data_IF_543975416417
#
_entry.id   IF_543975416417
#
_cell.length_a   1.000
_cell.length_b   1.000
_cell.length_c   1.000
_cell.angle_alpha   90.00
_cell.angle_beta   90.00
_cell.angle_gamma   90.00
#
_symmetry.space_group_name_H-M   'P 1'
#
loop_
_entity.id
_entity.type
_entity.pdbx_description
1 polymer ?
#
# COMPACT_ATOMS: atom_id res chain seq x y z
N UNK A 1 18.15 -10.08 9.95
CA UNK A 1 18.03 -7.93 9.58
C UNK A 1 18.53 -8.20 8.26
N UNK A 2 17.87 -7.40 7.36
CA UNK A 2 18.40 -7.59 6.11
C UNK A 2 18.06 -5.63 5.83
N UNK A 3 19.14 -5.54 4.67
CA UNK A 3 19.22 -3.71 4.39
C UNK A 3 18.82 -3.73 3.23
N UNK A 4 17.38 -3.16 2.44
CA UNK A 4 16.96 -2.69 0.89
C UNK A 4 17.19 -1.56 1.12
N UNK A 5 17.82 -0.63 0.50
CA UNK A 5 17.54 0.90 0.06
C UNK A 5 17.18 1.41 0.90
N UNK A 6 18.54 1.32 2.06
CA UNK A 6 18.61 2.32 2.98
C UNK A 6 18.05 2.19 4.02
N UNK A 7 16.74 1.27 4.23
CA UNK A 7 15.88 0.63 4.98
C UNK A 7 16.03 -0.55 6.04
N UNK A 8 16.40 -0.13 7.32
CA UNK A 8 16.53 -1.84 7.97
C UNK A 8 15.25 -2.21 7.56
N UNK A 9 15.25 -4.03 7.87
CA UNK A 9 13.69 -4.24 7.78
C UNK A 9 14.09 -5.92 8.94
N UNK A 10 13.30 -6.18 9.70
CA UNK A 10 13.54 -7.89 9.65
C UNK A 10 12.89 -8.73 8.78
N UNK A 11 13.67 -9.78 8.69
CA UNK A 11 12.82 -10.88 7.78
C UNK A 11 10.99 -10.86 7.93
N UNK A 12 10.40 -11.02 9.12
CA UNK A 12 9.09 -10.88 9.45
C UNK A 12 8.22 -9.63 8.41
N UNK A 13 9.26 -8.56 8.62
CA UNK A 13 8.62 -7.15 7.97
C UNK A 13 8.26 -7.18 6.31
N UNK A 14 9.33 -7.93 5.82
CA UNK A 14 9.52 -8.00 4.57
C UNK A 14 8.29 -9.34 3.97
N UNK A 15 8.02 -10.48 4.96
CA UNK A 15 6.79 -10.99 4.28
C UNK A 15 5.86 -10.60 4.71
N UNK A 16 5.56 -10.07 6.27
CA UNK A 16 4.66 -8.76 6.18
C UNK A 16 4.10 -7.92 4.79
N UNK A 17 5.12 -7.52 4.17
CA UNK A 17 4.70 -6.34 3.40
C UNK A 17 4.46 -7.02 1.64
N UNK A 18 4.97 -8.43 1.54
CA UNK A 18 5.17 -9.43 0.27
C UNK A 18 3.13 -10.17 0.44
N UNK A 19 2.92 -10.18 1.67
CA UNK A 19 1.28 -11.00 2.18
C UNK A 19 0.18 -9.62 1.68
N UNK A 20 0.83 -8.50 2.30
CA UNK A 20 -0.53 -7.19 2.65
C UNK A 20 -0.63 -6.87 0.74
N UNK A 21 0.32 -7.06 -0.34
CA UNK A 21 -0.16 -7.10 -1.37
C UNK A 21 -1.31 -7.68 -1.98
N UNK A 22 -1.50 -9.25 -1.38
CA UNK A 22 -2.94 -9.72 -2.08
C UNK A 22 -3.78 -10.08 -1.26
N UNK A 23 -3.37 -9.57 0.34
CA UNK A 23 -4.68 -9.98 1.20
C UNK A 23 -4.85 -8.22 2.46
N UNK A 24 -6.16 -8.59 3.16
CA UNK A 24 -6.16 -7.90 3.97
C UNK A 24 -5.06 -7.68 5.21
N UNK A 25 -4.73 -6.59 5.84
CA UNK A 25 -3.59 -6.73 6.72
C UNK A 25 -4.26 -7.44 8.35
N UNK A 26 -5.55 -7.49 8.86
CA UNK A 26 -6.13 -8.99 9.43
C UNK A 26 -5.78 -10.31 9.00
N UNK A 27 -5.96 -10.56 7.81
CA UNK A 27 -5.65 -11.69 7.03
C UNK A 27 -4.12 -11.95 7.55
N UNK A 28 -3.26 -11.30 6.94
CA UNK A 28 -1.86 -11.20 7.39
C UNK A 28 -1.43 -11.35 8.64
N UNK A 29 -1.65 -10.92 9.57
CA UNK A 29 -1.61 -10.88 11.05
C UNK A 29 -1.91 -12.23 11.28
N UNK A 30 -3.33 -13.31 11.33
CA UNK A 30 -3.89 -14.03 10.89
C UNK A 30 -2.74 -15.38 10.86
N UNK A 31 -2.28 -15.16 9.56
CA UNK A 31 -1.33 -16.06 8.59
C UNK A 31 0.15 -15.82 9.47
N UNK A 32 0.59 -15.26 9.73
CA UNK A 32 1.92 -15.02 10.75
C UNK A 32 2.31 -15.23 12.08
N UNK A 33 0.83 -15.14 12.85
CA UNK A 33 0.50 -15.67 13.93
C UNK A 33 0.35 -17.38 14.14
N UNK A 34 -0.13 -17.49 13.13
CA UNK A 34 -0.47 -19.53 12.72
C UNK A 34 1.09 -19.75 12.50
N UNK A 35 1.65 -19.14 11.92
CA UNK A 35 2.93 -19.45 11.46
C UNK A 35 4.24 -19.83 12.59
N UNK A 36 4.45 -18.27 13.18
CA UNK A 36 5.54 -17.89 13.63
C UNK A 36 4.94 -17.94 15.01
N UNK A 37 4.18 -18.00 15.50
CA UNK A 37 3.07 -18.03 17.27
C UNK A 37 3.67 -16.28 16.98
N UNK A 38 3.60 -15.39 16.61
CA UNK A 38 3.78 -14.12 16.66
C UNK A 38 2.63 -13.30 16.21
N UNK A 39 1.80 -12.68 17.20
CA UNK A 39 0.97 -11.90 17.43
C UNK A 39 1.57 -10.39 17.12
N UNK A 40 1.33 -9.58 15.91
CA UNK A 40 1.32 -8.28 15.46
C UNK A 40 0.12 -7.11 15.33
N UNK A 41 0.52 -5.89 15.56
CA UNK A 41 -1.16 -5.33 15.57
C UNK A 41 -1.05 -4.80 13.94
N UNK A 42 -2.24 -4.47 13.64
CA UNK A 42 -2.70 -4.36 12.39
C UNK A 42 -1.76 -3.02 12.07
N UNK A 43 -1.96 -2.19 13.08
CA UNK A 43 -1.39 -0.35 12.86
C UNK A 43 -0.05 -0.48 12.74
N UNK A 44 0.63 -1.43 13.09
CA UNK A 44 2.53 -1.44 12.46
C UNK A 44 1.95 -1.72 11.21
N UNK A 45 1.64 -2.90 10.61
CA UNK A 45 1.06 -2.96 8.79
C UNK A 45 1.17 -2.11 8.44
N UNK A 46 0.30 -1.23 8.75
CA UNK A 46 -0.50 -0.15 8.50
C UNK A 46 0.56 1.12 8.51
N UNK A 47 1.05 1.43 9.29
CA UNK A 47 2.25 2.62 9.60
C UNK A 47 3.32 2.27 8.52
N UNK A 48 3.63 0.72 8.35
CA UNK A 48 4.89 0.18 7.73
C UNK A 48 4.60 0.56 5.89
N UNK A 49 3.44 0.14 5.72
CA UNK A 49 2.68 0.38 4.54
C UNK A 49 2.78 2.34 4.23
N UNK A 50 2.32 2.93 5.50
CA UNK A 50 2.69 4.33 4.51
C UNK A 50 3.79 4.83 4.70
N UNK A 51 4.45 4.01 5.71
CA UNK A 51 6.26 4.50 5.83
C UNK A 51 6.99 4.24 3.75
N UNK A 52 6.26 3.30 3.77
CA UNK A 52 6.90 3.25 1.76
C UNK A 52 6.34 4.03 1.02
N UNK A 53 5.11 4.06 1.06
CA UNK A 53 4.47 5.81 0.52
C UNK A 53 5.49 6.81 0.50
N UNK A 54 5.89 6.84 1.64
CA UNK A 54 6.72 8.76 1.63
C UNK A 54 7.85 8.23 0.06
N UNK A 55 8.12 7.28 -0.20
CA UNK A 55 9.39 7.55 -1.41
C UNK A 55 8.50 7.53 -2.49
N UNK A 56 7.32 7.35 -3.10
CA UNK A 56 6.21 7.23 -4.17
C UNK A 56 6.67 9.33 -4.90
N UNK A 57 6.93 9.92 -4.44
CA UNK A 57 6.64 11.40 -4.94
C UNK A 57 8.29 11.14 -5.32
N UNK A 58 9.37 10.71 -4.48
CA UNK A 58 10.35 11.22 -5.75
C UNK A 58 10.69 9.71 -6.63
N UNK A 59 10.41 9.22 -5.99
CA UNK A 59 10.21 8.34 -7.28
C UNK A 59 9.67 8.94 -8.90
N UNK A 60 8.55 9.36 -8.36
CA UNK A 60 7.94 9.45 -9.58
C UNK A 60 9.02 11.08 -10.16
N UNK A 61 8.96 12.13 -8.94
CA UNK A 61 10.18 13.22 -9.86
C UNK A 61 10.87 12.82 -10.41
N UNK A 62 11.78 11.63 -9.64
CA UNK A 62 12.88 11.00 -10.54
C UNK A 62 13.02 10.58 -11.76
N UNK A 63 11.60 10.54 -12.23
CA UNK A 63 11.65 9.54 -13.29
C UNK A 63 11.52 10.97 -14.92
N UNK A 64 12.83 10.42 -15.48
CA UNK A 64 12.89 11.80 -17.03
C UNK A 64 11.71 11.77 -17.60
N UNK A 65 11.31 12.65 -18.40
CA UNK A 65 10.13 12.87 -19.02
C UNK A 65 11.05 11.62 -20.33
N UNK A 66 9.60 11.15 -21.57
CA UNK A 66 9.86 10.38 -22.32
C UNK A 66 10.68 11.76 -23.37
N UNK A 67 11.16 11.36 -24.17
CA UNK A 67 12.20 12.10 -25.55
C UNK A 67 10.60 12.63 -25.94
N UNK A 68 10.20 13.72 -26.85
CA UNK A 68 9.39 14.54 -27.26
C UNK A 68 8.79 13.44 -28.53
N UNK A 69 10.07 13.10 -29.45
CA UNK A 69 10.16 12.19 -30.59
C UNK A 69 9.80 10.97 -30.47
N UNK A 70 9.80 10.34 -29.27
CA UNK A 70 9.16 9.46 -28.88
C UNK A 70 7.93 9.10 -28.26
N UNK A 71 7.27 10.14 -28.11
CA UNK A 71 5.99 10.58 -27.23
C UNK A 71 5.00 10.34 -28.66
N UNK A 72 4.73 9.26 -29.09
CA UNK A 72 3.58 9.24 -30.10
C UNK A 72 2.18 9.49 -29.82
N UNK A 73 1.41 9.64 -30.71
CA UNK A 73 -0.31 10.21 -30.29
C UNK A 73 -1.00 9.44 -29.22
N UNK A 74 -1.51 9.57 -28.31
CA UNK A 74 -1.97 8.92 -27.24
C UNK A 74 -3.62 8.74 -27.52
N UNK A 75 -3.45 7.86 -27.70
CA UNK A 75 -5.31 7.31 -28.23
C UNK A 75 -5.86 6.83 -27.05
N UNK A 76 -6.72 7.27 -26.23
CA UNK A 76 -7.43 6.38 -25.17
C UNK A 76 -8.41 5.67 -25.52
N UNK A 77 -7.97 4.35 -25.41
CA UNK A 77 -8.96 3.49 -26.25
C UNK A 77 -10.38 3.09 -25.25
N UNK A 78 -9.76 3.24 -23.92
CA UNK A 78 -11.06 2.96 -22.73
C UNK A 78 -10.40 3.18 -21.16
N UNK A 79 -11.34 3.34 -20.42
CA UNK A 79 -10.66 4.45 -19.30
C UNK A 79 -11.42 3.18 -18.51
N UNK A 80 -10.49 2.62 -17.45
CA UNK A 80 -10.65 1.82 -16.13
C UNK A 80 -11.67 3.00 -15.24
N UNK A 81 -12.69 2.87 -15.20
CA UNK A 81 -13.46 4.20 -13.89
C UNK A 81 -13.70 2.69 -12.82
N UNK A 82 -12.44 1.95 -12.59
CA UNK A 82 -12.34 1.14 -10.46
C UNK A 82 -12.58 2.34 -9.82
N UNK A 83 -13.00 2.50 -8.99
CA UNK A 83 -13.33 3.35 -7.76
C UNK A 83 -13.30 2.87 -6.83
N UNK A 84 -12.17 3.09 -5.86
CA UNK A 84 -12.25 2.39 -4.31
C UNK A 84 -12.21 3.25 -3.73
N UNK A 85 -13.49 3.24 -2.55
CA UNK A 85 -14.47 4.25 -1.99
C UNK A 85 -12.92 4.42 -0.85
N UNK A 86 -12.93 6.00 -1.06
CA UNK A 86 -11.66 6.45 -0.28
C UNK A 86 -12.60 7.37 0.46
N UNK A 87 -12.39 7.21 2.25
CA UNK A 87 -13.39 7.41 2.92
C UNK A 87 -12.47 9.16 3.26
N UNK A 88 -13.49 10.53 3.17
CA UNK A 88 -12.60 11.09 3.96
C UNK A 88 -12.86 11.62 5.15
N UNK A 89 -12.36 12.12 6.48
CA UNK A 89 -12.97 12.53 8.00
C UNK A 89 -14.12 12.71 8.07
N UNK A 90 -14.68 13.26 6.45
CA UNK A 90 -16.01 14.03 6.74
C UNK A 90 -17.59 13.13 6.36
N UNK A 91 -16.45 12.36 5.46
CA UNK A 91 -17.49 11.09 4.76
C UNK A 91 -18.65 10.33 5.56
N UNK A 92 -19.52 10.62 5.53
CA UNK A 92 -20.91 10.27 6.03
C UNK A 92 -21.12 8.81 5.49
N UNK A 93 -21.15 8.01 6.91
CA UNK A 93 -21.08 6.17 6.48
C UNK A 93 -22.65 6.14 5.92
N UNK A 94 -22.62 5.91 4.64
CA UNK A 94 -24.18 5.46 3.69
C UNK A 94 -24.58 4.13 3.93
N UNK A 95 -23.83 2.99 4.07
CA UNK A 95 -23.56 1.53 4.58
C UNK A 95 -22.99 1.19 5.51
N UNK A 96 -23.52 0.57 6.29
CA UNK A 96 -23.16 -0.26 7.29
C UNK A 96 -22.22 -0.50 8.30
N UNK A 97 -22.00 0.63 8.83
CA UNK A 97 -21.34 1.19 9.94
C UNK A 97 -21.09 2.39 10.60
N UNK A 98 -21.55 2.99 10.91
CA UNK A 98 -21.77 4.07 12.07
C UNK A 98 -19.93 3.51 13.10
N UNK A 99 -19.25 4.96 12.92
CA UNK A 99 -18.24 4.95 14.18
C UNK A 99 -18.64 5.48 15.45
N UNK A 100 -18.99 4.86 16.16
CA UNK A 100 -19.27 5.43 17.38
C UNK A 100 -18.11 6.01 18.43
N UNK A 101 -18.21 7.49 18.50
CA UNK A 101 -17.35 8.38 19.15
C UNK A 101 -16.50 7.50 20.06
#
# INVERSE_FOLDING_TARGET
>A
MHVKNGVRRTDTQDWDQELAVEQAFSKVNQTIERMLKLHQHTDSLETMNRQLASDTAAFRDARPAPPVAEEGQIFVTSADCKGVVIRGQATKTVCGGERLG
#
